data_IF_974595132877
#
_entry.id   IF_974595132877
#
_cell.length_a   1.000
_cell.length_b   1.000
_cell.length_c   1.000
_cell.angle_alpha   90.00
_cell.angle_beta   90.00
_cell.angle_gamma   90.00
#
_symmetry.space_group_name_H-M   'P 1'
#
loop_
_entity.id
_entity.type
_entity.pdbx_description
1 polymer ?
#
# COMPACT_ATOMS: atom_id res chain seq x y z
N UNK A 1 26.10 -16.83 -28.62
CA UNK A 1 26.56 -17.48 -27.53
C UNK A 1 25.53 -17.06 -26.34
N UNK A 2 24.58 -17.40 -25.89
CA UNK A 2 23.56 -16.39 -24.79
C UNK A 2 24.85 -16.43 -23.56
N UNK A 3 24.87 -15.28 -22.80
CA UNK A 3 25.63 -14.95 -21.84
C UNK A 3 25.23 -15.56 -20.57
N UNK A 4 26.12 -16.52 -20.19
CA UNK A 4 25.76 -17.01 -19.05
C UNK A 4 24.98 -16.42 -17.62
N UNK A 5 25.71 -15.12 -17.54
CA UNK A 5 24.92 -13.94 -16.39
C UNK A 5 23.48 -13.39 -16.95
N UNK A 6 23.47 -13.19 -17.81
CA UNK A 6 21.83 -12.29 -18.95
C UNK A 6 21.14 -13.68 -18.88
N UNK A 7 21.10 -15.14 -19.22
CA UNK A 7 20.35 -16.22 -18.48
C UNK A 7 20.36 -16.62 -17.05
N UNK A 8 21.20 -16.61 -16.15
CA UNK A 8 21.11 -16.35 -14.74
C UNK A 8 20.13 -15.06 -14.21
N UNK A 9 20.55 -14.14 -15.10
CA UNK A 9 19.63 -12.69 -14.43
C UNK A 9 18.09 -12.61 -14.62
N UNK A 10 18.02 -13.53 -15.89
CA UNK A 10 16.56 -13.38 -16.38
C UNK A 10 16.24 -14.52 -15.52
N UNK A 11 16.83 -15.94 -15.02
CA UNK A 11 16.39 -16.70 -14.31
C UNK A 11 15.63 -16.32 -13.10
N UNK A 12 17.30 -15.41 -12.70
CA UNK A 12 16.34 -14.79 -11.05
C UNK A 12 15.14 -13.76 -11.29
N UNK A 13 14.81 -13.19 -12.27
CA UNK A 13 13.66 -12.56 -12.83
C UNK A 13 12.42 -13.20 -12.50
N UNK A 14 12.44 -14.30 -13.12
CA UNK A 14 11.38 -15.63 -13.62
C UNK A 14 11.55 -16.50 -12.55
N UNK A 15 12.28 -16.89 -11.45
CA UNK A 15 12.09 -17.54 -10.12
C UNK A 15 12.22 -16.87 -8.47
N UNK A 16 11.84 -15.53 -8.83
CA UNK A 16 11.22 -14.65 -7.61
C UNK A 16 10.09 -14.30 -8.46
N UNK A 17 9.21 -15.00 -9.02
CA UNK A 17 8.11 -14.50 -9.29
C UNK A 17 7.60 -14.67 -7.87
N UNK A 18 7.40 -13.32 -6.86
CA UNK A 18 6.54 -13.28 -6.27
C UNK A 18 5.00 -13.04 -6.67
N UNK A 19 3.83 -14.30 -6.35
CA UNK A 19 2.59 -13.85 -6.85
C UNK A 19 1.75 -12.96 -6.35
N UNK A 20 0.77 -12.68 -7.02
CA UNK A 20 -0.43 -11.39 -6.65
C UNK A 20 -0.71 -11.93 -4.93
N UNK A 21 -0.53 -13.16 -5.24
CA UNK A 21 -1.22 -13.99 -3.67
C UNK A 21 -0.67 -13.50 -2.89
N UNK A 22 1.29 -13.54 -2.99
CA UNK A 22 1.66 -13.56 -1.68
C UNK A 22 1.71 -11.80 -1.60
N UNK A 23 1.69 -10.95 -2.18
CA UNK A 23 1.87 -9.74 -2.44
C UNK A 23 0.63 -9.27 -1.65
N UNK A 24 -0.31 -9.73 -2.21
CA UNK A 24 -1.89 -9.36 -1.20
C UNK A 24 -1.64 -9.82 0.13
N UNK A 25 -0.97 -11.00 0.49
CA UNK A 25 -0.61 -11.56 1.91
C UNK A 25 -0.09 -10.84 2.66
N UNK A 26 0.88 -10.10 2.06
CA UNK A 26 1.79 -9.49 2.64
C UNK A 26 1.22 -7.59 2.75
N UNK A 27 0.56 -6.86 1.89
CA UNK A 27 0.48 -6.02 1.83
C UNK A 27 -1.34 -5.68 2.88
N UNK A 28 -1.51 -6.51 3.32
CA UNK A 28 -2.75 -7.08 4.38
C UNK A 28 -2.30 -7.19 5.27
N UNK A 29 -0.99 -7.35 5.80
CA UNK A 29 -0.53 -7.77 7.29
C UNK A 29 -0.69 -6.28 8.21
N UNK A 30 -1.35 -6.68 9.25
CA UNK A 30 -1.26 -5.84 10.15
C UNK A 30 -0.20 -4.81 10.78
N UNK A 31 -0.09 -3.53 10.74
CA UNK A 31 0.73 -2.70 11.06
C UNK A 31 0.68 -2.27 12.36
N UNK A 32 1.82 -2.62 13.16
CA UNK A 32 1.51 -2.38 15.21
C UNK A 32 1.20 -0.73 15.20
N UNK A 33 0.18 -0.51 15.93
CA UNK A 33 -0.42 0.54 16.65
C UNK A 33 0.69 2.01 16.60
N UNK A 34 1.20 1.39 17.08
CA UNK A 34 2.59 3.09 17.57
C UNK A 34 3.44 3.24 16.40
N UNK A 35 4.01 2.37 15.75
CA UNK A 35 5.25 3.03 14.82
C UNK A 35 4.92 4.04 13.91
N UNK A 36 3.73 4.03 13.15
CA UNK A 36 3.59 4.67 11.90
C UNK A 36 2.37 5.96 12.08
N UNK A 37 1.99 6.06 13.52
CA UNK A 37 1.46 7.49 13.75
C UNK A 37 2.11 8.58 13.46
N UNK A 38 3.50 8.37 13.32
CA UNK A 38 4.40 9.87 12.83
C UNK A 38 4.34 10.06 11.53
N UNK A 39 3.94 8.83 10.21
CA UNK A 39 3.54 9.39 9.37
C UNK A 39 2.73 10.04 8.54
N UNK A 40 1.38 9.90 9.46
CA UNK A 40 0.20 10.11 8.79
C UNK A 40 -0.32 11.56 9.86
N UNK A 41 0.14 12.41 10.27
CA UNK A 41 -0.36 12.96 11.09
C UNK A 41 -1.59 14.29 10.25
N UNK A 42 -1.26 14.16 8.95
CA UNK A 42 -2.21 14.59 7.74
C UNK A 42 -3.41 14.11 8.04
N UNK A 43 -3.03 12.65 7.95
CA UNK A 43 -4.52 11.72 7.81
C UNK A 43 -5.27 11.51 9.53
N UNK A 44 -4.71 12.13 10.09
CA UNK A 44 -5.38 12.24 11.67
C UNK A 44 -6.66 12.71 11.43
N UNK A 45 -7.65 12.14 11.48
CA UNK A 45 -9.37 12.70 11.59
C UNK A 45 -8.79 12.93 13.24
N UNK A 46 -9.54 13.98 13.36
CA UNK A 46 -10.05 14.70 14.30
C UNK A 46 -10.81 13.50 15.29
N UNK A 47 -10.59 13.05 16.90
CA UNK A 47 -10.85 12.36 17.80
C UNK A 47 -11.78 11.03 17.73
N UNK A 48 -12.46 11.41 16.54
CA UNK A 48 -13.60 10.01 16.32
C UNK A 48 -13.36 9.46 14.79
N UNK A 49 -11.74 9.17 14.66
CA UNK A 49 -11.69 8.20 13.83
C UNK A 49 -12.03 6.98 13.69
N UNK A 50 -12.63 6.29 13.10
CA UNK A 50 -13.21 4.76 12.66
C UNK A 50 -12.02 3.95 13.11
N UNK A 51 -11.73 2.63 13.87
CA UNK A 51 -11.08 1.80 13.65
C UNK A 51 -10.48 1.58 12.42
N UNK A 52 -11.19 0.98 11.77
CA UNK A 52 -11.17 0.81 10.38
C UNK A 52 -9.93 1.45 9.55
N UNK A 53 -10.59 3.24 9.87
CA UNK A 53 -9.68 3.95 9.13
C UNK A 53 -8.59 4.17 9.56
N UNK A 54 -8.23 4.03 11.15
CA UNK A 54 -6.77 3.97 11.60
C UNK A 54 -6.03 2.54 11.16
N UNK A 55 -6.93 1.39 10.82
CA UNK A 55 -5.61 0.56 10.70
C UNK A 55 -5.19 0.75 9.08
N UNK A 56 -5.96 0.88 8.63
CA UNK A 56 -5.92 1.53 6.74
C UNK A 56 -4.73 2.38 6.92
N UNK A 57 -4.82 3.58 7.68
CA UNK A 57 -3.28 4.49 7.57
C UNK A 57 -2.15 3.71 8.27
N UNK A 58 -2.58 2.78 9.20
CA UNK A 58 -1.09 2.06 9.35
C UNK A 58 -0.32 1.27 8.66
N UNK A 59 -1.40 0.34 7.90
CA UNK A 59 -1.24 -0.45 6.76
C UNK A 59 -0.51 0.34 5.58
N UNK A 60 -1.45 1.23 5.19
CA UNK A 60 -0.59 2.40 3.98
C UNK A 60 0.77 2.28 4.64
N UNK A 61 1.46 3.09 5.55
CA UNK A 61 2.22 3.26 6.23
C UNK A 61 3.41 3.05 6.46
N UNK A 62 3.27 1.58 6.74
CA UNK A 62 3.76 0.47 6.82
C UNK A 62 4.43 -0.28 5.27
N UNK A 63 3.58 0.02 4.60
CA UNK A 63 3.56 -0.78 2.75
C UNK A 63 4.78 0.74 2.57
N UNK A 64 4.72 1.47 2.68
CA UNK A 64 5.18 2.95 1.65
C UNK A 64 6.45 2.79 2.43
N UNK A 65 6.92 2.44 3.99
CA UNK A 65 7.68 2.63 4.04
C UNK A 65 8.65 1.53 3.49
N UNK A 66 7.89 -0.02 3.45
CA UNK A 66 8.62 -1.37 2.96
C UNK A 66 8.94 -0.92 1.58
N UNK A 67 8.56 -0.32 1.11
CA UNK A 67 8.77 -0.46 -0.61
C UNK A 67 9.73 1.06 -1.07
N UNK A 68 9.82 2.30 0.24
CA UNK A 68 10.79 2.96 -0.03
C UNK A 68 12.14 2.76 0.51
N UNK A 69 12.25 0.84 1.24
CA UNK A 69 13.42 0.41 1.28
C UNK A 69 13.67 -0.39 0.34
N UNK A 70 13.25 -0.54 -0.87
CA UNK A 70 13.19 -1.03 -1.58
C UNK A 70 14.16 -0.71 -2.92
N UNK A 71 14.88 -1.38 -3.59
CA UNK A 71 16.02 -0.55 -4.75
C UNK A 71 14.83 -1.03 -5.97
N UNK A 72 14.79 0.29 -6.86
CA UNK A 72 14.51 0.84 -8.16
C UNK A 72 14.64 -0.36 -9.15
N UNK A 73 14.14 -1.46 -8.95
CA UNK A 73 14.04 -2.85 -9.87
C UNK A 73 12.50 -2.62 -10.30
N UNK A 74 12.69 -4.44 -11.43
CA UNK A 74 10.81 -4.83 -11.87
C UNK A 74 10.42 -4.72 -10.75
N UNK A 75 10.81 -5.69 -10.06
CA UNK A 75 10.67 -6.41 -8.71
C UNK A 75 9.49 -5.36 -8.08
N UNK A 76 10.46 -3.71 -8.03
CA UNK A 76 9.93 -2.62 -6.86
C UNK A 76 8.30 -2.40 -7.86
N UNK A 77 8.79 -2.32 -9.09
CA UNK A 77 7.92 -1.64 -10.10
C UNK A 77 6.81 -2.66 -9.91
N UNK A 78 6.67 -3.93 -10.23
CA UNK A 78 5.44 -4.93 -10.12
C UNK A 78 4.89 -4.62 -8.85
N UNK A 79 5.35 -4.65 -7.45
CA UNK A 79 4.67 -4.54 -6.35
C UNK A 79 4.10 -3.18 -6.22
N UNK A 80 4.77 -2.32 -6.64
CA UNK A 80 4.26 -0.52 -6.09
C UNK A 80 2.75 -0.57 -7.32
N UNK A 81 2.97 -1.51 -8.36
CA UNK A 81 1.63 -1.45 -9.64
C UNK A 81 0.65 -2.36 -8.32
N UNK A 82 0.62 -3.79 -8.10
CA UNK A 82 -0.24 -4.08 -7.08
C UNK A 82 -0.49 -3.25 -5.90
N UNK A 83 0.16 -2.62 -5.20
CA UNK A 83 0.16 -1.70 -3.95
C UNK A 83 -0.84 -0.81 -4.29
N UNK A 84 -0.65 0.52 -5.58
CA UNK A 84 -2.25 0.99 -5.99
C UNK A 84 -2.84 0.19 -6.11
N UNK A 85 -3.28 -0.63 -6.97
CA UNK A 85 -4.57 -1.16 -6.88
C UNK A 85 -5.25 -1.48 -5.74
N UNK A 86 -4.24 -2.51 -4.51
CA UNK A 86 -4.26 -2.61 -3.06
C UNK A 86 -5.26 -0.97 -2.37
N UNK A 87 -4.57 0.32 -2.70
CA UNK A 87 -4.81 1.00 -2.07
C UNK A 87 -6.46 1.96 -2.47
N UNK A 88 -6.61 1.25 -3.87
CA UNK A 88 -7.83 1.37 -4.20
C UNK A 88 -9.03 0.89 -3.87
N UNK A 89 -8.73 -0.30 -3.58
CA UNK A 89 -9.65 -1.20 -3.50
C UNK A 89 -10.16 -0.83 -1.82
N UNK A 90 -9.05 -0.69 -1.36
CA UNK A 90 -9.05 -0.55 0.45
C UNK A 90 -10.14 0.96 0.61
N UNK A 91 -9.76 2.60 -0.11
CA UNK A 91 -10.56 3.01 -0.22
C UNK A 91 -11.65 3.07 -0.55
N UNK A 92 -12.00 2.15 -1.48
CA UNK A 92 -13.25 1.84 -2.31
C UNK A 92 -14.39 1.51 -1.51
N UNK A 93 -13.45 0.24 -0.07
CA UNK A 93 -14.14 -0.37 0.98
C UNK A 93 -14.05 0.33 2.00
N UNK A 94 -13.97 1.62 2.36
CA UNK A 94 -14.02 2.62 2.95
C UNK A 94 -15.08 3.84 3.14
N UNK A 95 -15.16 4.37 1.73
CA UNK A 95 -15.78 4.97 1.06
C UNK A 95 -17.19 4.64 0.85
N UNK A 96 -17.89 3.05 0.40
CA UNK A 96 -19.04 2.53 0.17
C UNK A 96 -19.57 2.31 1.46
N UNK A 97 -18.77 2.55 2.29
CA UNK A 97 -19.66 2.08 4.08
C UNK A 97 -19.88 3.65 4.31
N UNK A 98 -19.27 4.69 4.00
CA UNK A 98 -20.06 6.14 4.11
C UNK A 98 -20.71 6.57 3.40
N UNK A 99 -22.09 6.06 4.03
CA UNK A 99 -23.36 6.45 3.09
C UNK A 99 -23.71 8.04 3.22
N UNK A 100 -23.27 8.83 3.96
CA UNK A 100 -23.53 10.09 3.90
C UNK A 100 -22.08 10.85 2.53
N UNK A 101 -22.68 11.01 1.91
CA UNK A 101 -21.87 11.65 0.33
C UNK A 101 -20.77 12.99 0.79
N UNK A 102 -21.43 13.47 2.15
CA UNK A 102 -20.67 15.46 2.21
C UNK A 102 -19.37 14.26 3.42
N UNK A 103 -19.61 13.29 3.81
CA UNK A 103 -18.21 12.53 4.18
C UNK A 103 -17.56 11.48 3.45
N UNK A 104 -18.37 11.18 2.96
CA UNK A 104 -17.04 10.37 1.73
C UNK A 104 -16.45 11.73 1.16
N UNK A 105 -16.68 12.62 0.33
CA UNK A 105 -16.20 13.82 -0.21
C UNK A 105 -15.05 14.37 0.59
N UNK A 106 -15.25 14.35 2.11
CA UNK A 106 -14.37 15.25 2.71
C UNK A 106 -13.37 13.87 2.73
N UNK A 107 -13.30 12.92 3.10
CA UNK A 107 -12.39 12.18 3.03
C UNK A 107 -11.72 11.99 1.95
N UNK A 108 -12.28 11.56 0.80
CA UNK A 108 -11.87 11.45 -0.82
C UNK A 108 -10.83 12.58 -0.72
N UNK A 109 -10.98 14.04 -0.38
CA UNK A 109 -10.69 15.37 -0.70
C UNK A 109 -9.33 15.10 0.77
N UNK A 110 -9.08 14.95 1.61
CA UNK A 110 -8.15 14.67 2.49
C UNK A 110 -6.78 13.89 2.12
N UNK A 111 -7.60 12.60 0.84
CA UNK A 111 -6.39 12.18 0.25
C UNK A 111 -5.38 12.29 -0.43
N UNK A 112 -6.50 13.49 -1.48
CA UNK A 112 -6.01 13.67 -2.62
C UNK A 112 -5.00 14.85 -2.35
N UNK A 113 -4.96 15.76 -1.23
CA UNK A 113 -3.72 17.01 -0.43
C UNK A 113 -2.81 16.24 0.09
N UNK A 114 -3.11 15.12 0.46
CA UNK A 114 -1.60 14.27 1.08
C UNK A 114 -0.85 13.42 -0.04
N UNK A 115 -1.10 13.87 -1.20
CA UNK A 115 -0.50 13.37 -2.18
C UNK A 115 0.25 14.12 -2.86
#
# INVERSE_FOLDING_TARGET
MCNKKIVKNAMKIFYVEISSKEIYAEVNQDANKTDYNRFCKELRRDRNESNETFELRNKIARNVEYLSKMDNTDICRYRCTHYKHWIYDELHNVLKDEKESSHRNKTINKFMQAQ
#
